data_IF_602196301323
#
_entry.id   IF_602196301323
#
_cell.length_a   1.000
_cell.length_b   1.000
_cell.length_c   1.000
_cell.angle_alpha   90.00
_cell.angle_beta   90.00
_cell.angle_gamma   90.00
#
_symmetry.space_group_name_H-M   'P 1'
#
loop_
_entity.id
_entity.type
_entity.pdbx_description
1 polymer ?
#
# COMPACT_ATOMS: atom_id res chain seq x y z
N UNK A 1 20.33 -3.03 0.41
CA UNK A 1 20.01 -3.49 -1.14
C UNK A 1 20.11 -4.78 -1.42
N UNK A 2 20.59 -5.45 -0.87
CA UNK A 2 21.40 -6.83 -1.41
C UNK A 2 21.13 -8.03 0.07
N UNK A 3 19.76 -7.94 0.15
CA UNK A 3 19.19 -9.09 1.15
C UNK A 3 17.86 -9.90 0.07
N UNK A 4 18.32 -11.56 0.98
CA UNK A 4 17.27 -12.42 -0.22
C UNK A 4 16.42 -11.80 -0.10
N UNK A 5 15.41 -12.42 -1.23
CA UNK A 5 13.98 -12.25 -1.34
C UNK A 5 13.18 -12.67 0.04
N UNK A 6 12.18 -12.10 0.62
CA UNK A 6 11.43 -12.21 1.76
C UNK A 6 10.50 -13.42 1.15
N UNK A 7 10.58 -14.70 2.30
CA UNK A 7 9.79 -16.01 1.87
C UNK A 7 8.92 -16.34 3.07
N UNK A 8 9.17 -15.72 3.74
CA UNK A 8 8.53 -15.36 4.93
C UNK A 8 8.46 -14.48 5.78
N UNK A 9 6.68 -13.97 6.68
CA UNK A 9 6.65 -12.74 7.33
C UNK A 9 7.90 -12.85 8.71
N UNK A 10 8.46 -13.90 9.11
CA UNK A 10 9.10 -14.68 10.38
C UNK A 10 10.42 -13.52 9.88
N UNK A 11 10.60 -13.43 8.76
CA UNK A 11 12.00 -12.97 7.97
C UNK A 11 12.10 -11.45 8.36
N UNK A 12 10.93 -10.61 8.65
CA UNK A 12 10.57 -9.72 8.70
C UNK A 12 10.64 -8.87 10.13
N UNK A 13 11.09 -9.71 11.17
CA UNK A 13 10.90 -9.44 12.58
C UNK A 13 11.99 -8.85 12.98
N UNK A 14 11.35 -7.39 13.72
CA UNK A 14 12.48 -6.76 14.38
C UNK A 14 12.62 -5.68 13.34
N UNK A 15 11.98 -5.47 12.45
CA UNK A 15 11.96 -4.23 11.00
C UNK A 15 11.47 -3.30 11.68
N UNK A 16 12.17 -2.17 11.67
CA UNK A 16 11.11 -0.54 11.88
C UNK A 16 10.16 -0.37 10.25
N UNK A 17 9.33 -0.36 10.48
CA UNK A 17 8.20 -0.15 9.56
C UNK A 17 7.67 1.26 9.93
N UNK A 18 7.49 1.96 8.99
CA UNK A 18 6.58 3.17 9.15
C UNK A 18 5.24 2.55 8.84
N UNK A 19 4.39 3.44 10.05
CA UNK A 19 3.31 3.17 10.11
C UNK A 19 2.00 4.55 9.72
N UNK A 20 1.20 5.07 9.25
CA UNK A 20 -0.12 5.61 9.44
C UNK A 20 0.13 5.66 11.24
N UNK A 21 -0.69 7.16 11.61
CA UNK A 21 -0.48 7.24 13.38
C UNK A 21 -1.84 6.53 13.73
N UNK A 22 -2.54 5.46 13.56
CA UNK A 22 -3.51 4.80 13.78
C UNK A 22 -3.02 3.59 14.21
N UNK A 23 -4.27 3.51 15.30
CA UNK A 23 -3.93 2.62 16.30
C UNK A 23 -3.60 0.95 15.62
N UNK A 24 -4.95 0.84 14.36
CA UNK A 24 -5.06 -0.41 13.66
C UNK A 24 -3.55 -1.24 13.24
N UNK A 25 -2.90 0.08 12.63
CA UNK A 25 -1.90 0.00 11.09
C UNK A 25 -0.62 -0.87 12.68
N UNK A 26 -0.79 -0.05 13.80
CA UNK A 26 0.58 -0.39 14.92
C UNK A 26 0.11 -1.66 15.63
N UNK A 27 -0.85 -2.21 15.61
CA UNK A 27 -1.54 -3.62 16.01
C UNK A 27 -1.20 -4.41 14.79
N UNK A 28 -1.78 -4.47 13.86
CA UNK A 28 -1.24 -5.09 12.54
C UNK A 28 0.41 -5.38 13.01
N UNK A 29 1.28 -4.54 12.58
CA UNK A 29 2.99 -4.71 12.73
C UNK A 29 2.73 -5.53 14.28
N UNK A 30 2.81 -5.08 15.22
CA UNK A 30 2.83 -5.62 16.39
C UNK A 30 2.76 -7.34 16.30
N UNK A 31 1.60 -7.46 15.36
CA UNK A 31 1.21 -9.05 15.55
C UNK A 31 2.35 -9.43 14.29
N UNK A 32 2.51 -9.52 13.43
CA UNK A 32 3.57 -9.46 12.76
C UNK A 32 5.36 -9.74 13.34
N UNK A 33 5.42 -9.26 14.53
CA UNK A 33 6.66 -8.77 15.46
C UNK A 33 7.52 -7.73 14.57
N UNK A 34 7.04 -6.44 14.03
CA UNK A 34 7.48 -5.56 13.18
C UNK A 34 7.42 -4.37 14.15
N UNK A 35 8.14 -3.62 14.08
CA UNK A 35 8.24 -2.64 15.10
C UNK A 35 8.06 -0.99 14.27
N UNK A 36 6.24 -1.02 14.64
CA UNK A 36 5.55 -0.07 14.28
C UNK A 36 6.33 1.82 14.77
N UNK A 37 6.97 1.98 13.54
CA UNK A 37 6.96 3.91 13.69
C UNK A 37 6.76 4.91 12.79
N UNK A 38 5.50 5.81 13.97
CA UNK A 38 4.58 6.94 13.22
C UNK A 38 5.68 7.45 12.50
N UNK A 39 5.47 8.01 11.49
CA UNK A 39 6.08 8.77 10.35
C UNK A 39 5.18 9.49 9.69
N UNK A 40 5.15 10.56 9.06
CA UNK A 40 4.52 11.02 8.20
C UNK A 40 4.80 10.96 6.92
N UNK A 41 3.88 10.67 6.29
CA UNK A 41 3.75 10.02 4.91
C UNK A 41 4.70 11.11 4.11
N UNK A 42 4.82 12.50 4.07
CA UNK A 42 6.00 13.06 3.18
C UNK A 42 7.19 12.72 4.14
N UNK A 43 7.66 12.68 4.80
CA UNK A 43 9.11 12.16 5.67
C UNK A 43 9.20 10.77 5.75
N UNK A 44 8.41 10.24 4.69
CA UNK A 44 8.58 8.47 4.62
C UNK A 44 9.89 7.92 3.37
N UNK A 45 10.28 8.70 2.83
CA UNK A 45 10.94 8.91 1.88
C UNK A 45 12.26 8.99 2.38
N UNK A 46 12.58 10.01 2.72
CA UNK A 46 13.41 10.56 4.19
C UNK A 46 14.39 10.04 4.94
N UNK A 47 12.92 9.22 6.02
CA UNK A 47 13.79 8.06 7.11
C UNK A 47 13.77 7.08 6.35
N UNK A 48 13.49 6.08 5.41
CA UNK A 48 14.18 4.97 4.58
C UNK A 48 15.55 5.68 4.32
N UNK A 49 16.08 6.67 3.52
CA UNK A 49 16.93 7.02 3.23
C UNK A 49 17.91 7.00 4.52
N UNK A 50 17.70 7.78 5.25
CA UNK A 50 18.20 7.54 6.47
C UNK A 50 18.31 6.57 7.48
N UNK A 51 17.53 5.63 7.33
CA UNK A 51 17.99 4.27 8.18
C UNK A 51 16.71 4.57 9.32
N UNK A 52 16.34 5.81 9.67
CA UNK A 52 15.61 5.48 10.69
C UNK A 52 14.45 4.47 10.76
N UNK A 53 13.93 4.48 9.21
CA UNK A 53 12.75 3.13 8.86
C UNK A 53 13.61 2.17 8.25
N UNK A 54 13.06 1.02 8.40
CA UNK A 54 13.74 -0.16 7.33
C UNK A 54 12.74 -0.08 6.18
N UNK A 55 11.49 -0.11 6.46
CA UNK A 55 10.48 -0.37 5.54
C UNK A 55 9.19 0.69 5.90
N UNK A 56 7.84 0.48 4.79
CA UNK A 56 6.97 0.92 5.42
C UNK A 56 5.87 0.52 4.64
N UNK A 57 4.89 0.24 5.09
CA UNK A 57 3.22 -0.41 4.78
C UNK A 57 2.72 0.99 4.18
N UNK A 58 2.10 0.53 2.67
CA UNK A 58 1.81 1.35 1.44
C UNK A 58 1.35 0.19 0.62
N UNK A 59 0.48 0.95 -0.21
CA UNK A 59 0.46 0.23 -0.99
C UNK A 59 1.16 0.06 -2.39
N UNK A 60 1.28 -0.79 -3.49
CA UNK A 60 2.26 -1.33 -4.35
C UNK A 60 2.17 0.27 -5.62
N UNK A 61 0.98 0.53 -5.82
CA UNK A 61 0.99 1.63 -6.62
C UNK A 61 1.27 2.58 -5.97
N UNK A 62 1.16 3.13 -4.90
CA UNK A 62 1.76 4.18 -3.91
C UNK A 62 3.59 3.85 -3.96
N UNK A 63 4.67 2.77 -3.97
CA UNK A 63 5.47 3.25 -4.25
C UNK A 63 6.16 3.67 -5.78
N UNK A 64 5.23 3.72 -6.48
CA UNK A 64 5.09 4.45 -8.02
C UNK A 64 4.96 5.97 -7.77
N UNK A 65 3.69 6.46 -7.16
CA UNK A 65 3.22 7.77 -7.80
C UNK A 65 4.01 8.20 -6.43
N UNK A 66 4.58 7.98 -5.35
CA UNK A 66 5.35 8.38 -4.72
C UNK A 66 6.60 8.30 -4.85
N UNK A 67 7.24 7.82 -5.88
CA UNK A 67 8.80 7.57 -6.28
C UNK A 67 9.47 7.61 -5.15
N UNK A 68 8.95 6.42 -4.74
CA UNK A 68 9.38 5.31 -3.34
C UNK A 68 10.56 4.67 -4.05
N UNK A 69 10.20 3.75 -5.45
CA UNK A 69 11.24 2.83 -5.40
C UNK A 69 12.48 3.19 -5.68
N UNK A 70 13.43 3.90 -5.99
CA UNK A 70 14.33 3.98 -6.15
C UNK A 70 15.11 3.95 -4.72
N UNK A 71 14.66 3.74 -3.26
CA UNK A 71 14.95 3.61 -2.21
C UNK A 71 14.75 2.34 -1.49
N UNK A 72 13.41 1.63 -2.17
CA UNK A 72 12.81 0.24 -1.75
C UNK A 72 14.10 -0.81 -2.28
N UNK A 73 13.89 -1.91 -2.16
CA UNK A 73 14.66 -2.85 -2.47
C UNK A 73 14.29 -4.41 -3.10
N UNK A 74 12.56 -4.63 -2.37
CA UNK A 74 11.41 -5.26 -2.31
C UNK A 74 10.64 -4.96 -1.87
N UNK A 75 9.31 -5.30 -2.57
CA UNK A 75 8.00 -5.32 -1.77
C UNK A 75 7.44 -6.69 -1.48
N UNK A 76 6.91 -6.37 -0.31
CA UNK A 76 6.49 -7.87 0.39
C UNK A 76 4.76 -8.19 0.10
N UNK A 77 4.01 -8.78 -0.69
CA UNK A 77 2.88 -8.80 -0.61
C UNK A 77 2.13 -9.56 1.12
N UNK A 78 1.92 -8.79 1.41
CA UNK A 78 1.12 -9.42 2.79
C UNK A 78 -0.37 -9.40 3.03
N UNK A 79 -1.19 -8.71 1.87
CA UNK A 79 -2.53 -8.89 1.64
C UNK A 79 -3.24 -8.89 3.07
N UNK A 80 -2.79 -8.17 3.74
CA UNK A 80 -3.55 -8.23 5.44
C UNK A 80 -4.32 -6.82 5.71
N UNK A 81 -5.08 -6.19 4.29
CA UNK A 81 -5.37 -4.95 4.14
C UNK A 81 -5.98 -4.88 3.00
N UNK A 82 -7.33 -4.63 2.90
CA UNK A 82 -7.82 -3.93 1.85
C UNK A 82 -8.21 -2.48 1.97
N UNK A 83 -7.66 -1.51 0.88
CA UNK A 83 -7.98 -0.48 0.73
C UNK A 83 -9.39 0.10 0.05
N UNK A 84 -9.83 0.78 0.89
CA UNK A 84 -11.03 1.54 0.48
C UNK A 84 -11.27 2.63 0.70
N UNK A 85 -10.83 3.74 -0.81
CA UNK A 85 -11.14 4.34 -0.49
C UNK A 85 -12.40 5.30 -0.53
N UNK A 86 -12.86 6.97 -0.14
CA UNK A 86 -13.86 7.45 0.06
C UNK A 86 -13.73 8.50 -0.18
N UNK A 87 -14.92 9.35 -0.91
CA UNK A 87 -15.22 10.37 -1.05
C UNK A 87 -16.66 11.01 -0.35
N UNK A 88 -16.23 12.50 0.44
CA UNK A 88 -17.21 12.36 1.38
C UNK A 88 -17.37 13.62 0.83
N UNK A 89 -18.99 14.31 1.05
CA UNK A 89 -19.10 15.72 1.12
C UNK A 89 -20.33 15.80 2.43
N UNK A 90 -19.91 17.29 3.13
CA UNK A 90 -20.99 17.81 4.32
C UNK A 90 -22.32 17.25 3.22
N UNK A 91 -23.40 16.79 4.21
CA UNK A 91 -24.47 16.59 3.91
C UNK A 91 -24.94 18.31 3.88
N UNK A 92 -25.03 19.17 5.10
CA UNK A 92 -25.11 20.37 4.91
C UNK A 92 -24.65 21.60 3.76
N UNK A 93 -23.57 21.00 3.05
CA UNK A 93 -23.17 21.71 1.47
C UNK A 93 -24.01 21.05 0.67
N UNK A 94 -24.18 19.69 0.83
CA UNK A 94 -24.95 18.95 -0.43
C UNK A 94 -26.11 19.41 -0.32
N UNK A 95 -27.00 19.46 0.60
CA UNK A 95 -28.58 20.06 0.66
C UNK A 95 -28.69 21.37 0.16
N UNK A 96 -27.28 22.46 0.39
CA UNK A 96 -27.65 23.51 -0.09
C UNK A 96 -27.69 24.07 -1.51
N UNK A 97 -27.20 23.40 -2.14
CA UNK A 97 -26.81 22.54 -3.59
C UNK A 97 -28.44 22.53 -4.30
N UNK A 98 -28.69 23.12 -5.77
CA UNK A 98 -29.85 23.19 -6.37
C UNK A 98 -30.19 21.64 -7.12
N UNK A 99 -31.15 21.42 -7.38
CA UNK A 99 -31.27 19.82 -7.91
C UNK A 99 -30.52 19.53 -8.48
N UNK A 100 -30.29 20.03 -9.89
CA UNK A 100 -29.42 19.73 -11.10
C UNK A 100 -27.92 19.93 -10.38
N UNK A 101 -27.09 20.13 -10.09
CA UNK A 101 -26.49 20.39 -9.06
C UNK A 101 -26.11 19.53 -8.05
N UNK A 102 -26.83 18.61 -7.75
CA UNK A 102 -26.89 17.81 -6.50
C UNK A 102 -26.91 16.81 -7.65
N UNK A 103 -27.58 16.03 -8.63
CA UNK A 103 -27.63 14.98 -9.55
C UNK A 103 -26.14 15.13 -10.20
N UNK A 104 -25.44 16.32 -10.85
CA UNK A 104 -24.29 16.13 -11.43
C UNK A 104 -23.13 15.79 -10.54
N UNK A 105 -23.52 16.21 -9.12
CA UNK A 105 -22.61 15.84 -8.28
C UNK A 105 -22.77 13.87 -7.79
N UNK A 106 -23.23 13.60 -7.80
CA UNK A 106 -23.95 12.16 -7.44
C UNK A 106 -23.75 11.65 -8.70
N UNK A 107 -23.86 11.77 -10.22
CA UNK A 107 -23.43 11.16 -11.66
C UNK A 107 -21.90 11.13 -11.98
N UNK A 108 -20.90 12.36 -11.11
CA UNK A 108 -19.77 12.42 -11.11
C UNK A 108 -19.22 11.61 -9.97
N UNK A 109 -19.69 10.97 -9.15
CA UNK A 109 -19.39 10.10 -7.93
C UNK A 109 -19.61 9.08 -8.39
N UNK A 110 -20.19 8.82 -8.73
CA UNK A 110 -20.25 7.22 -9.91
C UNK A 110 -19.41 6.91 -11.04
N UNK A 111 -19.53 8.26 -11.77
CA UNK A 111 -18.36 7.76 -12.81
C UNK A 111 -16.95 7.83 -12.59
N UNK A 112 -16.92 8.26 -11.18
CA UNK A 112 -15.46 8.06 -10.80
C UNK A 112 -15.41 7.01 -10.06
N UNK A 113 -16.25 6.40 -9.34
CA UNK A 113 -16.05 5.17 -8.91
C UNK A 113 -15.36 3.80 -9.66
N UNK A 114 -16.48 3.74 -10.86
CA UNK A 114 -16.49 2.72 -12.23
C UNK A 114 -15.09 3.35 -12.61
N UNK A 115 -14.63 4.43 -13.48
CA UNK A 115 -13.25 4.53 -13.66
C UNK A 115 -12.31 4.21 -13.07
N UNK A 116 -12.08 4.56 -11.43
CA UNK A 116 -11.04 4.27 -10.10
C UNK A 116 -10.77 2.87 -10.68
N UNK A 117 -11.81 1.79 -10.43
CA UNK A 117 -11.28 0.55 -10.22
C UNK A 117 -10.81 0.33 -11.67
N UNK A 118 -11.07 0.94 -12.39
CA UNK A 118 -10.10 0.15 -13.75
C UNK A 118 -8.86 0.71 -13.68
N UNK A 119 -8.20 2.25 -13.52
CA UNK A 119 -7.29 2.50 -13.19
C UNK A 119 -6.78 2.58 -11.81
N UNK A 120 -7.02 1.82 -11.02
CA UNK A 120 -6.56 1.15 -10.23
C UNK A 120 -5.86 -0.19 -10.50
N UNK A 121 -6.44 -0.65 -11.40
CA UNK A 121 -5.91 -2.06 -11.87
C UNK A 121 -4.88 -2.21 -12.89
N UNK A 122 -5.10 -1.23 -14.02
CA UNK A 122 -3.94 -1.06 -14.96
C UNK A 122 -2.89 0.25 -14.20
N UNK A 123 -2.96 0.53 -13.40
CA UNK A 123 -1.54 1.04 -12.48
C UNK A 123 -0.72 0.09 -11.98
N UNK A 124 -1.78 -0.91 -10.93
CA UNK A 124 -1.23 -1.90 -10.28
C UNK A 124 -0.29 -2.87 -11.93
N UNK A 125 -0.71 -3.22 -12.71
CA UNK A 125 0.10 -4.05 -13.42
C UNK A 125 1.05 -3.54 -13.96
N UNK A 126 1.13 -2.17 -14.19
CA UNK A 126 2.31 -0.92 -14.82
C UNK A 126 3.28 -0.94 -13.51
N UNK A 127 2.93 -0.78 -12.28
CA UNK A 127 3.98 -0.62 -11.37
C UNK A 127 4.10 -2.17 -10.84
N UNK A 128 3.78 -3.10 -10.83
CA UNK A 128 4.17 -4.50 -9.98
C UNK A 128 4.63 -5.35 -11.13
N UNK A 129 3.25 -5.54 -12.09
CA UNK A 129 3.55 -6.72 -13.11
C UNK A 129 2.98 -8.13 -12.83
N UNK A 130 2.57 -8.19 -11.64
CA UNK A 130 1.94 -9.48 -11.38
C UNK A 130 2.38 -10.71 -11.56
N UNK A 131 3.59 -11.33 -12.18
CA UNK A 131 4.39 -12.36 -12.78
C UNK A 131 5.54 -12.92 -11.80
N UNK A 132 5.89 -13.55 -12.18
CA UNK A 132 7.24 -14.81 -11.51
C UNK A 132 7.63 -15.20 -12.67
N UNK A 133 8.85 -14.42 -13.52
CA UNK A 133 9.62 -13.79 -13.36
C UNK A 133 8.51 -12.49 -13.38
N UNK A 134 9.08 -11.47 -12.84
CA UNK A 134 8.74 -9.99 -12.74
C UNK A 134 8.62 -9.56 -14.58
N UNK A 135 7.58 -8.70 -14.48
CA UNK A 135 7.16 -8.21 -16.22
C UNK A 135 8.56 -7.15 -16.47
N UNK A 136 8.79 -7.35 -17.24
CA UNK A 136 9.72 -5.76 -18.00
C UNK A 136 8.73 -4.74 -17.87
N UNK A 137 9.84 -3.71 -17.98
CA UNK A 137 8.78 -2.34 -18.25
C UNK A 137 7.97 -1.91 -17.25
N UNK A 138 7.74 -2.27 -16.07
CA UNK A 138 7.37 -2.05 -14.73
C UNK A 138 8.27 -1.27 -14.01
N UNK A 139 7.26 -0.24 -13.03
CA UNK A 139 8.59 0.68 -12.02
C UNK A 139 9.12 -0.04 -11.49
N UNK A 140 9.04 -1.23 -11.07
CA UNK A 140 9.56 -1.96 -10.29
C UNK A 140 10.59 -2.85 -10.82
N UNK A 141 10.38 -2.80 -12.20
CA UNK A 141 11.77 -3.89 -12.85
C UNK A 141 12.38 -2.69 -13.34
N UNK A 142 12.17 -1.65 -13.69
CA UNK A 142 13.17 -0.42 -14.28
C UNK A 142 13.61 -0.23 -12.79
N UNK A 143 13.89 -0.42 -11.08
CA UNK A 143 14.13 0.53 -10.40
C UNK A 143 14.88 -0.98 -9.43
N UNK A 144 15.23 -2.47 -10.29
CA UNK A 144 15.35 -3.18 -9.55
C UNK A 144 14.42 -3.69 -8.31
N UNK A 145 13.03 -3.82 -7.75
CA UNK A 145 12.46 -3.18 -7.09
C UNK A 145 11.96 -5.22 -7.19
N UNK A 146 12.40 -6.10 -6.16
CA UNK A 146 11.89 -7.38 -6.15
C UNK A 146 10.39 -7.60 -5.57
N UNK A 147 9.55 -7.91 -6.25
CA UNK A 147 8.12 -8.67 -5.47
C UNK A 147 8.42 -10.07 -5.06
N UNK A 148 7.95 -9.92 -3.15
CA UNK A 148 8.11 -11.10 -2.62
C UNK A 148 6.60 -11.61 -2.54
N UNK A 149 6.10 -12.40 -3.17
CA UNK A 149 4.86 -13.28 -2.86
C UNK A 149 4.90 -14.22 -1.62
N UNK A 150 4.02 -14.16 -0.80
CA UNK A 150 4.44 -15.27 0.22
C UNK A 150 3.01 -16.00 0.10
N UNK A 151 3.32 -17.77 0.36
CA UNK A 151 2.29 -18.78 0.45
C UNK A 151 1.19 -18.10 1.06
N UNK A 152 -0.11 -18.82 0.76
CA UNK A 152 -1.27 -18.82 1.20
C UNK A 152 -1.07 -19.26 2.60
N UNK A 153 0.29 -20.89 2.99
CA UNK A 153 0.22 -21.30 4.33
C UNK A 153 0.57 -19.86 5.28
N UNK A 154 1.91 -18.96 5.01
CA UNK A 154 2.64 -18.05 5.38
C UNK A 154 1.55 -16.61 6.05
N UNK A 155 0.77 -16.49 5.08
CA UNK A 155 -0.32 -15.90 5.17
C UNK A 155 -1.36 -15.94 6.37
N UNK A 156 -1.81 -17.40 5.86
CA UNK A 156 -2.77 -17.98 7.11
C UNK A 156 -2.25 -17.68 8.10
N UNK A 157 -0.72 -18.21 8.61
CA UNK A 157 -0.53 -18.55 10.49
C UNK A 157 -0.39 -16.90 10.72
N UNK A 158 -0.34 -15.83 10.16
CA UNK A 158 -0.28 -14.82 10.96
C UNK A 158 -1.79 -14.58 11.23
N UNK A 159 -2.55 -14.86 10.24
CA UNK A 159 -4.14 -13.88 9.87
C UNK A 159 -5.39 -14.69 10.72
N UNK A 160 -4.74 -16.16 10.76
CA UNK A 160 -5.79 -17.07 10.94
C UNK A 160 -5.87 -17.60 12.39
N UNK A 161 -4.43 -17.77 12.87
CA UNK A 161 -3.78 -18.67 14.32
C UNK A 161 -4.28 -17.95 15.36
N UNK A 162 -3.87 -16.42 15.29
CA UNK A 162 -4.16 -15.73 16.36
C UNK A 162 -5.16 -15.26 16.48
N UNK A 163 -6.55 -15.55 16.17
CA UNK A 163 -7.64 -15.38 16.60
C UNK A 163 -7.98 -16.00 18.11
#
# INVERSE_FOLDING_TARGET
>A
KDRDLVTSIDQLAGTKNRVTGTQLGRIAMQLMNLNPVPVAWEETIDGLKQGLIDGAETWASAVAYANMAPVVSQSVDLRFFSGNEHCGMSSKVFDSLDGPLQDAVMESAYLAQVQSQAANEAALIKTVGFSDPQLPDTIFAENNVRTAFLSDEELKKKWVDER
#
